data_IF_847571819763
#
_entry.id   IF_847571819763
#
_cell.length_a   1.000
_cell.length_b   1.000
_cell.length_c   1.000
_cell.angle_alpha   90.00
_cell.angle_beta   90.00
_cell.angle_gamma   90.00
#
_symmetry.space_group_name_H-M   'P 1'
#
loop_
_entity.id
_entity.type
_entity.pdbx_description
1 polymer ?
#
# COMPACT_ATOMS: atom_id res chain seq x y z
N UNK A 1 4.51 -7.55 16.15
CA UNK A 1 3.30 -7.48 16.03
C UNK A 1 2.34 -8.79 15.85
N UNK A 2 1.04 -8.47 16.41
CA UNK A 2 0.39 -9.59 16.66
C UNK A 2 -0.36 -9.95 15.52
N UNK A 3 -0.27 -10.99 15.21
CA UNK A 3 -1.35 -11.38 13.83
C UNK A 3 -2.70 -11.48 14.24
N UNK A 4 -3.60 -10.70 13.72
CA UNK A 4 -4.93 -10.82 14.19
C UNK A 4 -5.57 -11.17 12.61
N UNK A 5 -5.77 -12.60 12.69
CA UNK A 5 -5.97 -13.52 10.67
C UNK A 5 -7.75 -13.03 10.58
N UNK A 6 -8.39 -12.10 11.54
CA UNK A 6 -9.89 -12.09 11.29
C UNK A 6 -10.41 -10.40 10.93
N UNK A 7 -9.47 -9.58 10.75
CA UNK A 7 -9.28 -8.10 11.03
C UNK A 7 -7.95 -7.91 10.41
N UNK A 8 -7.17 -8.13 10.00
CA UNK A 8 -5.75 -7.55 9.10
C UNK A 8 -6.50 -7.65 7.92
N UNK A 9 -6.14 -6.14 7.16
CA UNK A 9 -6.27 -6.22 5.76
C UNK A 9 -4.79 -6.54 4.80
N UNK A 10 -5.53 -7.35 4.26
CA UNK A 10 -4.36 -8.27 3.23
C UNK A 10 -4.58 -7.93 1.87
N UNK A 11 -3.41 -7.86 0.92
CA UNK A 11 -3.88 -8.38 -0.49
C UNK A 11 -3.56 -9.78 -0.90
N UNK A 12 -4.09 -10.62 -1.64
CA UNK A 12 -3.40 -12.47 -1.75
C UNK A 12 -2.53 -12.42 -2.77
N UNK A 13 -1.91 -13.16 -2.69
CA UNK A 13 -0.65 -13.10 -3.44
C UNK A 13 -0.75 -14.96 -4.08
N UNK A 14 -0.12 -15.16 -4.74
CA UNK A 14 0.26 -16.57 -5.44
C UNK A 14 0.56 -17.77 -4.19
N UNK A 15 1.55 -17.51 -3.81
CA UNK A 15 2.38 -17.89 -2.96
C UNK A 15 1.75 -17.61 -1.00
N UNK A 16 0.91 -16.50 -0.97
CA UNK A 16 0.91 -15.88 0.42
C UNK A 16 0.13 -14.40 0.29
N UNK A 17 0.40 -13.61 2.00
CA UNK A 17 -0.51 -12.36 2.03
C UNK A 17 0.48 -11.22 1.88
N UNK A 18 0.28 -10.43 1.30
CA UNK A 18 1.09 -8.79 1.42
C UNK A 18 0.30 -8.33 2.63
N UNK A 19 0.73 -8.33 3.74
CA UNK A 19 0.83 -7.43 4.67
C UNK A 19 0.94 -5.93 4.60
N UNK A 20 0.58 -4.40 4.36
CA UNK A 20 1.21 -2.81 3.94
C UNK A 20 1.75 -2.76 5.42
N UNK A 21 2.53 -2.30 5.50
CA UNK A 21 2.89 -1.31 6.82
C UNK A 21 1.70 -0.22 7.15
N UNK A 22 1.26 0.27 6.20
CA UNK A 22 0.47 1.49 6.61
C UNK A 22 -1.09 1.18 5.59
N UNK A 23 -2.08 1.71 5.85
CA UNK A 23 -3.48 2.44 5.31
C UNK A 23 -4.13 3.79 5.77
N UNK A 24 -3.71 4.44 4.62
CA UNK A 24 -4.21 5.29 5.55
C UNK A 24 -5.50 6.17 4.12
N UNK A 25 -6.37 6.77 4.88
CA UNK A 25 -7.48 7.14 4.56
C UNK A 25 -7.55 8.85 4.23
N UNK A 26 -7.22 8.72 2.41
CA UNK A 26 -6.64 10.27 2.48
C UNK A 26 -8.32 10.78 3.17
N UNK A 27 -7.96 12.87 2.81
CA UNK A 27 -9.14 13.54 2.91
C UNK A 27 -9.99 13.29 1.77
N UNK A 28 -11.12 13.22 1.85
CA UNK A 28 -12.31 13.78 0.82
C UNK A 28 -12.55 14.83 0.59
N UNK A 29 -13.44 14.95 -0.20
CA UNK A 29 -14.43 16.42 -0.37
C UNK A 29 -16.14 16.05 0.05
N UNK A 30 -16.29 17.26 0.51
CA UNK A 30 -17.97 17.15 0.93
C UNK A 30 -18.30 15.87 1.71
N UNK A 31 -17.88 15.89 2.90
CA UNK A 31 -17.80 14.77 3.93
C UNK A 31 -18.02 13.31 3.51
N UNK A 32 -17.46 13.17 1.85
CA UNK A 32 -16.92 11.87 1.72
C UNK A 32 -15.39 11.68 2.01
N UNK A 33 -15.66 10.25 2.91
CA UNK A 33 -13.88 9.96 2.22
C UNK A 33 -13.16 9.77 1.26
N UNK A 34 -11.94 10.32 1.31
CA UNK A 34 -10.96 10.17 0.43
C UNK A 34 -10.57 8.98 -0.33
N UNK A 35 -9.63 8.48 -1.20
CA UNK A 35 -9.08 7.73 -1.48
C UNK A 35 -8.01 6.91 -0.24
N UNK A 36 -8.30 5.26 -0.56
CA UNK A 36 -7.34 4.27 0.83
C UNK A 36 -5.65 4.54 0.32
N UNK A 37 -5.06 5.03 0.68
CA UNK A 37 -3.68 4.90 0.27
C UNK A 37 -2.68 3.97 1.03
N UNK A 38 -2.61 2.52 0.59
CA UNK A 38 -1.32 1.27 1.22
C UNK A 38 -0.19 1.88 1.20
N UNK A 39 0.79 1.99 1.69
CA UNK A 39 2.07 2.55 2.35
C UNK A 39 2.86 0.90 2.45
N UNK A 40 3.81 0.86 1.87
CA UNK A 40 5.02 0.06 2.70
C UNK A 40 6.19 0.61 2.62
N UNK A 41 7.29 0.28 3.31
CA UNK A 41 8.81 0.63 3.62
C UNK A 41 9.66 -0.86 3.69
N UNK A 42 10.48 -0.97 2.45
CA UNK A 42 11.46 -1.47 2.20
C UNK A 42 12.53 -1.30 2.74
N UNK A 43 13.43 -2.15 3.35
CA UNK A 43 14.77 -1.68 3.24
C UNK A 43 15.60 -2.05 1.84
N UNK A 44 16.48 -1.17 1.59
CA UNK A 44 17.45 -1.34 0.46
C UNK A 44 18.01 -2.98 0.32
N UNK A 45 18.11 -3.62 0.95
CA UNK A 45 18.68 -4.87 0.96
C UNK A 45 17.48 -5.72 0.48
N UNK A 46 16.16 -5.41 0.44
CA UNK A 46 15.14 -6.61 0.33
C UNK A 46 14.68 -6.18 -1.02
N UNK A 47 14.52 -4.64 -1.70
CA UNK A 47 13.96 -4.73 -2.48
C UNK A 47 13.22 -5.41 -3.88
N UNK A 48 14.22 -5.89 -4.19
CA UNK A 48 14.44 -6.94 -5.31
C UNK A 48 13.42 -8.19 -5.03
N UNK A 49 13.03 -8.55 -3.42
CA UNK A 49 12.55 -9.11 -3.31
C UNK A 49 10.99 -9.18 -3.23
N UNK A 50 10.81 -7.69 -2.83
CA UNK A 50 9.54 -7.32 -2.61
C UNK A 50 8.73 -6.89 -4.06
N UNK A 51 9.82 -7.51 -4.97
CA UNK A 51 8.77 -7.21 -6.33
C UNK A 51 7.36 -7.93 -6.53
N UNK A 52 7.21 -8.96 -6.05
CA UNK A 52 5.49 -9.82 -6.57
C UNK A 52 4.63 -8.49 -5.26
N UNK A 53 5.33 -8.19 -4.10
CA UNK A 53 4.31 -7.25 -2.98
C UNK A 53 4.03 -5.87 -3.82
N UNK A 54 4.98 -5.46 -4.42
CA UNK A 54 4.67 -4.44 -5.76
C UNK A 54 3.63 -4.40 -6.94
N UNK A 55 3.77 -5.58 -7.29
CA UNK A 55 3.03 -6.15 -8.62
C UNK A 55 1.50 -5.96 -7.93
N UNK A 56 1.70 -6.82 -6.79
CA UNK A 56 0.17 -6.75 -6.49
C UNK A 56 -0.82 -5.50 -5.72
N UNK A 57 0.56 -4.84 -4.98
CA UNK A 57 -0.20 -3.56 -4.57
C UNK A 57 -0.51 -2.29 -6.11
N UNK A 58 0.32 -2.81 -7.23
CA UNK A 58 0.23 -1.90 -8.18
C UNK A 58 -1.49 -1.99 -8.82
N UNK A 59 -1.44 -3.82 -8.51
CA UNK A 59 -2.58 -4.16 -9.57
C UNK A 59 -4.10 -3.70 -8.70
N UNK A 60 -4.21 -4.01 -7.25
CA UNK A 60 -5.05 -3.28 -6.54
C UNK A 60 -5.19 -1.61 -6.52
N UNK A 61 -4.54 -1.04 -6.53
CA UNK A 61 -4.50 0.61 -7.30
C UNK A 61 -5.36 1.01 -8.25
N UNK A 62 -4.93 -0.17 -9.74
CA UNK A 62 -4.87 0.19 -10.76
C UNK A 62 -6.62 -0.53 -11.16
N UNK A 63 -7.05 -1.30 -10.32
CA UNK A 63 -8.26 -1.92 -10.19
C UNK A 63 -9.39 -1.19 -9.70
N UNK A 64 -8.94 -0.06 -8.86
CA UNK A 64 -9.81 0.60 -7.67
C UNK A 64 -10.51 1.91 -8.69
N UNK A 65 -10.22 2.24 -10.03
CA UNK A 65 -10.67 2.93 -10.46
C UNK A 65 -10.58 4.92 -10.05
N UNK A 66 -9.51 4.62 -9.03
CA UNK A 66 -9.20 5.72 -8.35
C UNK A 66 -8.78 6.10 -6.82
N UNK A 67 -9.87 4.84 -6.27
CA UNK A 67 -10.27 4.74 -4.88
C UNK A 67 -9.61 4.26 -4.17
N UNK A 68 -8.26 3.58 -4.41
CA UNK A 68 -7.47 3.28 -3.82
C UNK A 68 -5.96 3.37 -4.61
N UNK A 69 -4.87 3.69 -4.12
CA UNK A 69 -3.30 4.25 -4.27
C UNK A 69 -2.48 3.54 -3.17
N UNK A 70 -1.69 2.97 -4.26
CA UNK A 70 -0.52 2.03 -3.63
C UNK A 70 1.12 2.85 -4.11
N UNK A 71 1.74 2.93 -2.80
CA UNK A 71 3.41 3.20 -2.74
C UNK A 71 4.50 2.00 -2.33
N UNK A 72 4.87 2.19 -2.80
CA UNK A 72 6.38 1.39 -1.99
C UNK A 72 7.65 2.28 -1.52
N UNK A 73 8.50 2.99 -0.70
CA UNK A 73 9.52 3.20 -0.79
C UNK A 73 10.19 2.80 -0.22
N UNK A 74 11.68 2.78 -0.32
CA UNK A 74 12.98 2.63 0.22
C UNK A 74 14.00 3.76 0.26
N UNK A 75 14.62 2.91 1.27
CA UNK A 75 16.26 4.38 1.86
C UNK A 75 15.57 5.73 2.08
N UNK A 76 14.24 5.42 2.29
CA UNK A 76 14.08 6.35 3.50
C UNK A 76 13.59 8.12 2.58
N UNK A 77 13.60 7.40 1.19
CA UNK A 77 12.98 8.17 -0.16
C UNK A 77 11.06 8.75 0.36
N UNK A 78 11.23 9.11 1.23
CA UNK A 78 9.99 9.98 1.42
C UNK A 78 8.83 10.65 0.50
N UNK A 79 9.54 11.57 0.14
CA UNK A 79 8.99 12.16 -0.97
C UNK A 79 8.34 11.29 -2.29
N UNK A 80 8.56 10.17 -2.03
CA UNK A 80 7.57 9.36 -3.46
C UNK A 80 6.35 9.40 -2.53
N UNK A 81 6.02 8.97 -1.35
CA UNK A 81 4.55 9.13 -0.56
C UNK A 81 4.16 10.33 -0.68
N UNK A 82 4.47 11.40 -1.08
CA UNK A 82 3.75 12.94 -1.45
C UNK A 82 3.06 12.73 -2.32
N UNK A 83 3.27 12.51 -3.33
CA UNK A 83 3.09 12.29 -5.63
C UNK A 83 1.78 11.69 -5.26
N UNK A 84 1.70 10.61 -3.39
CA UNK A 84 0.01 10.12 -4.01
C UNK A 84 -1.10 11.01 -2.84
N UNK A 85 -0.36 12.13 -2.28
CA UNK A 85 -1.45 12.52 -1.18
C UNK A 85 -2.02 13.48 -1.92
N UNK A 86 -2.10 13.97 -3.07
CA UNK A 86 -2.79 14.87 -3.65
C UNK A 86 -4.32 14.73 -4.44
#
# INVERSE_FOLDING_TARGET
MVRREGSSFFLQKADGRFYPDFLCQLPGKDGKPGAILAVEYKGADRWLAAEDDRLIGGLWASLSEGRCRFVMVKDKRWEGIEEHLA
#
